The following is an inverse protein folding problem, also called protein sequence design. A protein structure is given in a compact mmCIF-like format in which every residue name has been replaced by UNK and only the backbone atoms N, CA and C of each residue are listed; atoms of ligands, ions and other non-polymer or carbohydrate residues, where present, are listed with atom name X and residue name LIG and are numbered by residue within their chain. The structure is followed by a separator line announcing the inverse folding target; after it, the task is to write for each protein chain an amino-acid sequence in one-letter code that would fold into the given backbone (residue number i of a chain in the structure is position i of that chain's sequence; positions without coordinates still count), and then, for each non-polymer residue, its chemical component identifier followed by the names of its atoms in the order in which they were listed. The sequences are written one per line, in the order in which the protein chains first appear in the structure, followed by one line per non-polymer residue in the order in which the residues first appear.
data_IF_292750546680
#
_entry.id   IF_292750546680
#
_cell.length_a   1.000
_cell.length_b   1.000
_cell.length_c   1.000
_cell.angle_alpha   90.00
_cell.angle_beta   90.00
_cell.angle_gamma   90.00
#
_symmetry.space_group_name_H-M   'P 1'
#
loop_
_entity.id
_entity.type
_entity.pdbx_description
1 polymer ?
#
# COMPACT_ATOMS: atom_id res chain seq x y z
N UNK A 1 26.68 -8.47 -59.25
CA UNK A 1 27.04 -8.41 -58.40
C UNK A 1 26.85 -9.37 -57.47
N UNK A 2 27.82 -10.37 -57.19
CA UNK A 2 27.55 -11.37 -56.72
C UNK A 2 27.03 -11.88 -55.46
N UNK A 3 26.38 -13.00 -55.35
CA UNK A 3 25.09 -13.32 -54.32
C UNK A 3 26.18 -13.40 -53.06
N UNK A 4 27.45 -14.16 -53.50
CA UNK A 4 28.39 -14.10 -52.07
C UNK A 4 29.24 -12.97 -51.65
N UNK A 5 28.85 -11.71 -52.36
CA UNK A 5 29.58 -10.64 -51.67
C UNK A 5 28.46 -9.77 -50.50
N UNK A 6 27.09 -9.91 -50.99
CA UNK A 6 25.46 -9.53 -50.39
C UNK A 6 25.87 -10.43 -49.26
N UNK A 7 26.48 -11.34 -49.14
CA UNK A 7 25.79 -12.90 -48.10
C UNK A 7 27.05 -12.18 -47.26
N UNK A 8 28.35 -11.71 -47.61
CA UNK A 8 29.30 -11.39 -46.42
C UNK A 8 29.70 -9.86 -46.06
N UNK A 9 28.81 -9.26 -46.39
CA UNK A 9 27.88 -7.91 -45.91
C UNK A 9 26.98 -8.06 -45.45
N UNK A 10 26.20 -9.12 -45.18
CA UNK A 10 25.22 -9.41 -44.20
C UNK A 10 25.48 -9.53 -43.03
N UNK A 11 26.61 -10.71 -42.77
CA UNK A 11 26.99 -11.38 -42.03
C UNK A 11 28.01 -10.61 -41.12
N UNK A 12 28.64 -9.62 -41.95
CA UNK A 12 29.65 -8.43 -41.61
C UNK A 12 28.97 -7.11 -40.49
N UNK A 13 28.00 -7.16 -40.88
CA UNK A 13 26.53 -6.04 -40.39
C UNK A 13 26.44 -6.76 -38.98
N UNK A 14 25.86 -8.19 -39.28
CA UNK A 14 25.38 -8.98 -38.02
C UNK A 14 26.68 -9.26 -36.85
N UNK A 15 27.67 -9.21 -37.22
CA UNK A 15 28.82 -9.33 -36.63
C UNK A 15 29.25 -8.45 -35.92
N UNK A 16 29.69 -6.61 -36.81
CA UNK A 16 29.75 -5.66 -36.05
C UNK A 16 28.24 -4.93 -35.27
N UNK A 17 27.11 -5.65 -35.61
CA UNK A 17 26.15 -5.24 -34.61
C UNK A 17 25.92 -5.82 -33.50
N UNK A 18 26.45 -6.76 -33.08
CA UNK A 18 26.97 -7.16 -31.57
C UNK A 18 27.80 -6.77 -30.94
N UNK A 19 27.62 -5.56 -30.69
CA UNK A 19 27.79 -5.05 -29.35
C UNK A 19 27.70 -5.61 -28.55
N UNK A 20 28.54 -6.15 -27.30
CA UNK A 20 28.07 -6.84 -26.01
C UNK A 20 27.89 -5.49 -25.39
N UNK A 21 26.72 -5.40 -25.27
CA UNK A 21 25.85 -4.13 -24.11
C UNK A 21 26.06 -5.00 -22.54
N UNK A 22 27.50 -4.48 -22.50
CA UNK A 22 28.29 -4.89 -20.83
C UNK A 22 26.63 -3.80 -20.05
N UNK A 23 26.47 -4.46 -19.37
CA UNK A 23 25.54 -3.54 -18.32
C UNK A 23 26.38 -2.80 -17.59
N UNK A 24 26.89 -1.20 -18.22
CA UNK A 24 27.95 -0.66 -17.73
C UNK A 24 27.92 -0.51 -15.84
N UNK A 25 28.85 -1.21 -15.61
CA UNK A 25 28.52 -0.98 -13.93
C UNK A 25 28.11 0.01 -13.22
N UNK A 26 27.31 0.41 -12.89
CA UNK A 26 26.67 1.62 -11.91
C UNK A 26 27.79 2.40 -10.95
N UNK A 27 28.05 3.79 -11.44
CA UNK A 27 28.77 4.50 -11.40
C UNK A 27 28.45 4.75 -10.14
N UNK A 28 29.25 4.28 -9.13
CA UNK A 28 29.01 5.01 -7.44
C UNK A 28 29.59 6.54 -7.43
N UNK A 29 29.20 7.51 -6.69
CA UNK A 29 29.85 8.36 -5.76
C UNK A 29 29.22 8.95 -4.57
N UNK A 30 30.09 9.04 -3.91
CA UNK A 30 30.03 9.93 -2.57
C UNK A 30 28.89 11.14 -2.59
N UNK A 31 28.21 11.52 -1.93
CA UNK A 31 26.96 12.37 -2.37
C UNK A 31 26.91 12.84 -0.72
N UNK A 32 26.52 13.99 -0.38
CA UNK A 32 25.58 14.26 0.85
C UNK A 32 23.80 14.07 -0.07
N UNK A 33 23.18 13.50 0.54
CA UNK A 33 21.75 13.43 0.39
C UNK A 33 21.05 13.48 1.62
N UNK A 34 19.51 14.16 1.32
CA UNK A 34 18.48 14.23 2.88
C UNK A 34 18.49 12.66 2.97
N UNK A 35 18.66 12.15 4.28
CA UNK A 35 17.33 11.33 4.05
C UNK A 35 16.55 11.47 5.39
N UNK A 36 15.15 11.02 4.68
CA UNK A 36 13.32 11.67 4.93
C UNK A 36 12.97 10.87 5.33
N UNK A 37 12.25 11.45 6.23
CA UNK A 37 11.06 10.97 7.22
C UNK A 37 9.48 11.62 7.17
N UNK A 38 8.69 11.47 6.26
CA UNK A 38 7.94 12.63 6.28
C UNK A 38 6.81 12.33 6.30
N UNK A 39 5.78 13.12 7.02
CA UNK A 39 4.44 12.61 6.84
C UNK A 39 3.91 12.95 5.54
N UNK A 40 2.73 12.16 5.53
CA UNK A 40 2.48 12.04 4.04
C UNK A 40 0.39 12.08 4.17
N UNK A 41 0.32 12.46 4.83
CA UNK A 41 -0.98 12.51 5.16
C UNK A 41 -1.91 10.98 5.80
N UNK A 42 -1.82 10.70 5.89
CA UNK A 42 -2.01 9.28 6.91
C UNK A 42 -0.96 8.46 7.83
N UNK A 43 0.08 8.85 7.50
CA UNK A 43 1.61 8.15 8.44
C UNK A 43 2.98 8.56 7.83
N UNK A 44 4.12 8.01 7.97
CA UNK A 44 5.34 8.45 7.50
C UNK A 44 5.93 7.65 6.30
N UNK A 45 6.32 8.43 5.77
CA UNK A 45 7.21 7.64 4.34
C UNK A 45 8.16 7.94 4.67
N UNK A 46 9.42 6.82 4.50
CA UNK A 46 10.90 6.97 3.84
C UNK A 46 11.06 7.42 2.58
N UNK A 47 12.28 7.96 2.81
CA UNK A 47 12.92 8.34 1.69
C UNK A 47 14.17 8.78 1.85
N UNK A 48 14.41 9.18 0.16
CA UNK A 48 15.87 10.39 0.06
C UNK A 48 16.15 11.21 -0.94
N UNK A 49 16.09 12.23 -0.77
CA UNK A 49 16.46 13.39 -1.75
C UNK A 49 18.14 13.27 -2.20
N UNK A 50 18.61 12.61 -3.27
CA UNK A 50 19.72 13.14 -4.18
C UNK A 50 19.87 14.22 -4.14
N UNK A 51 21.06 14.54 -4.56
CA UNK A 51 21.94 16.07 -5.00
C UNK A 51 21.18 16.43 -6.42
N UNK A 52 20.43 15.72 -6.92
CA UNK A 52 20.17 15.88 -8.43
C UNK A 52 18.80 16.66 -8.15
N UNK A 53 18.11 16.42 -7.44
CA UNK A 53 16.67 17.69 -6.39
C UNK A 53 17.28 18.41 -5.93
N UNK A 54 16.60 19.46 -6.03
CA UNK A 54 16.54 20.76 -5.46
C UNK A 54 15.82 20.81 -4.37
N UNK A 55 14.77 20.23 -4.19
CA UNK A 55 13.75 21.20 -3.55
C UNK A 55 13.22 19.61 -2.97
N UNK A 56 12.78 19.77 -1.69
CA UNK A 56 11.99 18.94 -0.66
C UNK A 56 10.44 19.50 -0.40
N UNK A 57 9.58 18.60 -0.48
CA UNK A 57 8.14 18.65 -0.50
C UNK A 57 7.54 18.52 1.02
N UNK A 58 6.86 19.01 2.14
CA UNK A 58 6.32 18.38 3.15
C UNK A 58 4.72 19.02 3.29
N UNK A 59 4.03 18.70 3.93
CA UNK A 59 2.48 19.34 4.51
C UNK A 59 2.58 19.85 5.70
N UNK A 60 1.97 21.10 5.27
CA UNK A 60 2.60 22.19 6.83
C UNK A 60 1.65 21.71 7.68
N UNK A 61 2.22 22.29 9.22
CA UNK A 61 1.98 21.99 10.36
C UNK A 61 1.73 20.22 10.84
N UNK A 62 2.90 19.66 10.38
CA UNK A 62 3.59 18.33 10.92
C UNK A 62 4.65 18.60 10.64
N UNK A 63 5.33 17.26 11.84
CA UNK A 63 6.51 17.24 11.95
C UNK A 63 7.08 16.38 10.59
N UNK A 64 8.15 16.59 10.20
CA UNK A 64 8.47 15.59 9.27
C UNK A 64 10.54 15.70 9.56
N UNK A 65 10.78 14.90 9.05
CA UNK A 65 12.25 14.26 9.78
C UNK A 65 13.06 14.72 8.86
N UNK A 66 14.27 15.70 8.79
CA UNK A 66 15.49 15.34 7.86
C UNK A 66 16.59 14.88 8.52
N UNK A 67 17.61 14.55 7.23
CA UNK A 67 18.88 13.93 8.13
C UNK A 67 19.71 13.89 7.03
N UNK A 68 20.46 15.19 6.63
CA UNK A 68 21.43 14.78 5.72
C UNK A 68 22.63 13.98 6.15
N UNK A 69 23.17 13.11 5.61
CA UNK A 69 24.02 12.21 5.39
C UNK A 69 25.10 12.10 4.24
N UNK A 70 26.05 11.38 4.00
CA UNK A 70 26.61 11.51 3.75
C UNK A 70 26.95 10.01 2.74
N UNK A 71 26.40 9.73 2.21
CA UNK A 71 26.51 8.00 1.44
C UNK A 71 26.63 7.91 -0.15
N UNK A 72 26.68 6.80 -0.57
CA UNK A 72 27.13 6.53 -1.94
C UNK A 72 25.92 6.21 -2.51
N UNK A 73 25.64 7.14 -3.70
CA UNK A 73 24.66 6.87 -4.64
C UNK A 73 25.33 6.52 -5.52
N UNK A 74 23.94 5.90 -6.70
CA UNK A 74 24.44 5.47 -8.00
C UNK A 74 23.06 5.33 -8.80
N UNK A 75 23.30 5.55 -9.92
CA UNK A 75 21.56 5.10 -10.82
C UNK A 75 21.66 3.54 -11.28
N UNK A 76 20.40 3.17 -10.99
CA UNK A 76 19.56 2.12 -10.94
C UNK A 76 18.79 2.05 -12.48
N UNK A 77 19.50 1.57 -13.60
CA UNK A 77 18.85 1.33 -14.96
C UNK A 77 17.49 0.87 -15.03
N UNK A 78 17.45 0.10 -14.54
CA UNK A 78 16.14 -0.63 -14.67
C UNK A 78 15.09 -0.16 -13.94
N UNK A 79 14.93 0.63 -12.52
CA UNK A 79 13.78 1.52 -12.02
C UNK A 79 14.01 2.85 -12.63
N UNK A 80 15.07 3.46 -13.44
CA UNK A 80 15.51 4.38 -13.79
C UNK A 80 15.55 5.71 -12.86
N UNK A 81 16.20 5.11 -11.78
CA UNK A 81 16.53 5.93 -10.19
C UNK A 81 17.48 5.91 -9.79
N UNK A 82 17.74 6.96 -8.51
CA UNK A 82 19.25 6.62 -8.16
C UNK A 82 18.71 6.14 -6.65
N UNK A 83 19.73 5.00 -6.45
CA UNK A 83 19.57 4.58 -5.27
C UNK A 83 20.96 5.04 -4.11
N UNK A 84 20.22 4.99 -2.93
CA UNK A 84 21.36 5.26 -1.94
C UNK A 84 21.66 3.82 -1.06
N UNK A 85 23.15 3.54 -0.78
CA UNK A 85 23.88 2.46 -0.42
C UNK A 85 24.30 3.07 1.06
N UNK A 86 22.93 3.06 2.08
CA UNK A 86 23.09 3.52 3.32
C UNK A 86 24.30 2.23 4.36
N UNK A 87 23.81 1.43 3.61
CA UNK A 87 24.64 -0.14 3.96
C UNK A 87 26.24 0.08 3.77
N UNK A 88 26.39 0.60 3.04
CA UNK A 88 27.61 0.65 2.64
C UNK A 88 28.64 2.18 3.34
N UNK A 89 27.78 2.70 2.94
CA UNK A 89 27.97 4.22 3.77
C UNK A 89 27.17 5.15 4.23
N UNK A 90 26.73 5.67 5.35
CA UNK A 90 26.27 6.25 5.78
C UNK A 90 26.80 7.70 6.98
N UNK A 91 27.43 7.95 7.08
CA UNK A 91 28.11 9.14 7.58
C UNK A 91 27.02 10.48 8.16
N UNK A 92 27.28 10.74 9.48
CA UNK A 92 25.97 11.47 9.74
C UNK A 92 27.15 13.13 9.03
N UNK A 93 26.48 14.15 8.68
CA UNK A 93 26.71 15.27 8.86
C UNK A 93 26.78 16.05 9.98
N UNK A 94 27.27 16.72 10.60
CA UNK A 94 27.66 17.46 11.99
C UNK A 94 26.95 18.80 11.28
N UNK A 95 26.71 19.52 12.39
CA UNK A 95 26.45 20.80 12.53
C UNK A 95 24.68 21.10 13.02
N UNK A 96 24.34 22.45 12.83
CA UNK A 96 22.65 22.91 13.00
C UNK A 96 22.00 23.14 11.56
N UNK A 97 20.76 22.49 11.18
CA UNK A 97 19.85 23.26 10.24
C UNK A 97 19.19 24.54 10.49
N UNK A 98 19.74 25.44 9.52
CA UNK A 98 19.09 26.64 9.80
C UNK A 98 18.00 26.56 8.44
N UNK A 99 17.33 27.93 8.74
CA UNK A 99 15.79 27.69 7.94
C UNK A 99 15.62 28.87 7.58
N UNK A 100 15.43 29.37 5.91
CA UNK A 100 15.45 30.33 6.28
C UNK A 100 14.22 30.70 5.17
N UNK A 101 13.80 32.31 4.83
CA UNK A 101 12.75 32.54 4.58
C UNK A 101 12.69 33.84 3.92
N UNK A 102 12.53 34.09 2.36
CA UNK A 102 12.72 35.41 1.60
C UNK A 102 14.15 35.87 2.25
N UNK A 103 15.15 35.41 2.52
CA UNK A 103 16.33 35.80 2.67
C UNK A 103 16.76 36.22 3.84
N UNK A 104 15.28 36.32 4.95
CA UNK A 104 15.39 35.86 6.48
C UNK A 104 16.13 34.44 7.40
N UNK A 105 16.76 34.42 7.80
CA UNK A 105 16.86 33.29 8.76
C UNK A 105 16.16 33.73 10.08
N UNK A 106 15.33 32.63 9.86
CA UNK A 106 13.57 32.61 10.81
C UNK A 106 13.90 31.16 11.79
N UNK A 107 14.82 30.44 11.68
CA UNK A 107 15.08 29.56 12.91
C UNK A 107 16.38 28.79 12.74
N UNK A 108 16.96 28.03 13.41
CA UNK A 108 18.19 26.85 13.93
C UNK A 108 17.70 26.02 14.56
N UNK A 109 17.84 24.28 13.84
CA UNK A 109 17.66 23.58 14.35
C UNK A 109 18.36 22.68 14.66
N UNK A 110 18.65 22.49 16.59
CA UNK A 110 19.33 21.02 16.22
C UNK A 110 19.00 19.58 15.87
N UNK A 111 19.65 18.67 16.23
CA UNK A 111 18.80 17.12 16.02
C UNK A 111 17.82 16.77 17.11
N UNK A 112 16.96 16.19 17.54
CA UNK A 112 16.50 15.74 18.15
C UNK A 112 15.98 14.08 17.77
N UNK A 113 16.02 13.42 19.55
CA UNK A 113 15.31 12.26 19.15
C UNK A 113 14.05 12.00 18.53
N UNK A 114 13.59 10.77 18.01
CA UNK A 114 12.53 10.40 17.44
C UNK A 114 12.63 8.99 17.43
N UNK A 115 11.18 8.51 17.10
CA UNK A 115 10.66 7.25 17.06
C UNK A 115 9.42 7.02 15.98
N UNK A 116 9.27 6.36 15.44
CA UNK A 116 7.52 6.20 14.62
C UNK A 116 6.99 5.03 15.48
N UNK A 117 6.53 4.93 16.16
CA UNK A 117 4.82 4.13 16.82
C UNK A 117 3.67 4.00 15.80
N UNK A 118 4.24 2.36 15.64
CA UNK A 118 3.07 1.64 14.98
C UNK A 118 1.89 0.86 15.92
N UNK A 119 0.53 1.54 16.05
CA UNK A 119 -0.13 0.84 17.09
C UNK A 119 -0.93 -0.34 16.83
N UNK A 120 -0.92 -0.51 15.29
CA UNK A 120 -1.27 -2.08 15.19
C UNK A 120 0.06 -2.85 14.80
N UNK A 121 1.32 -2.94 15.07
CA UNK A 121 2.44 -3.31 14.56
C UNK A 121 3.31 -2.43 13.33
N UNK A 122 4.12 -3.37 12.88
CA UNK A 122 5.35 -3.16 12.12
C UNK A 122 4.48 -2.49 10.54
N UNK A 123 3.32 -3.49 10.12
CA UNK A 123 2.66 -3.24 9.02
C UNK A 123 1.72 -2.31 8.77
N UNK A 124 1.09 -1.71 9.79
CA UNK A 124 0.53 -0.74 10.27
C UNK A 124 0.68 0.86 9.45
N UNK A 125 0.05 1.21 8.57
CA UNK A 125 -0.66 2.19 7.84
C UNK A 125 -0.17 3.48 8.07
N UNK A 126 -0.71 3.79 9.80
CA UNK A 126 -0.91 5.04 11.06
C UNK A 126 0.42 4.50 11.82
N UNK A 127 1.30 5.81 11.23
CA UNK A 127 2.41 5.84 12.27
C UNK A 127 2.50 7.41 13.16
N UNK A 128 2.41 7.41 14.32
CA UNK A 128 3.08 8.52 14.66
C UNK A 128 4.27 8.49 15.01
N UNK A 129 4.55 10.04 14.92
CA UNK A 129 6.06 10.29 15.85
C UNK A 129 5.92 10.75 17.03
N UNK A 130 7.02 10.13 17.77
CA UNK A 130 6.93 10.88 19.59
C UNK A 130 8.67 11.26 18.99
N UNK A 131 9.02 12.18 19.99
CA UNK A 131 10.26 13.17 19.78
C UNK A 131 10.76 13.04 21.72
N UNK A 132 12.46 13.26 21.40
CA UNK A 132 13.07 13.72 23.04
C UNK A 132 12.47 12.92 24.13
N UNK A 133 11.94 12.85 24.94
CA UNK A 133 11.90 12.34 26.23
C UNK A 133 10.34 11.24 25.95
N UNK A 134 9.72 11.62 25.06
CA UNK A 134 8.25 10.81 24.92
C UNK A 134 8.77 9.56 23.98
N UNK A 135 9.99 10.14 23.12
CA UNK A 135 10.40 8.97 22.33
C UNK A 135 11.45 8.02 22.71
N UNK A 136 12.11 7.90 23.30
CA UNK A 136 12.54 6.81 24.39
C UNK A 136 11.61 6.19 25.49
N UNK A 137 10.57 6.43 26.05
CA UNK A 137 9.81 6.45 26.79
C UNK A 137 8.92 5.22 25.55
N UNK A 138 8.27 5.65 25.24
CA UNK A 138 7.90 4.13 24.11
C UNK A 138 8.59 3.29 23.44
N UNK A 139 9.64 3.74 23.26
CA UNK A 139 10.78 2.44 23.14
C UNK A 139 10.66 1.77 24.22
N UNK A 140 11.21 2.50 25.38
CA UNK A 140 11.30 1.39 26.60
C UNK A 140 10.44 0.51 26.65
N UNK A 141 8.80 1.03 27.16
CA UNK A 141 7.01 0.49 26.58
C UNK A 141 7.38 -0.67 25.56
N UNK A 142 7.60 -0.90 24.47
CA UNK A 142 8.00 -1.18 23.27
C UNK A 142 8.89 -2.62 23.74
N UNK A 143 10.32 -2.14 24.35
CA UNK A 143 11.35 -3.54 24.68
C UNK A 143 10.69 -4.03 25.84
N UNK A 144 10.09 -3.32 26.93
CA UNK A 144 9.30 -4.34 27.80
C UNK A 144 8.05 -5.51 27.96
N UNK A 145 7.76 -4.83 26.52
CA UNK A 145 6.19 -5.72 26.33
C UNK A 145 7.18 -6.68 25.34
N UNK A 146 7.93 -6.67 24.43
CA UNK A 146 9.22 -8.00 24.04
C UNK A 146 9.40 -8.61 24.64
N UNK A 147 10.08 -8.05 26.18
CA UNK A 147 10.95 -8.93 26.60
C UNK A 147 9.77 -9.92 27.56
N UNK A 148 8.30 -9.28 27.86
CA UNK A 148 7.77 -10.31 28.84
C UNK A 148 6.71 -10.86 27.27
N UNK A 149 6.69 -10.94 26.29
CA UNK A 149 6.65 -11.92 24.92
C UNK A 149 7.13 -12.70 25.23
N UNK A 150 8.73 -12.44 25.65
CA UNK A 150 9.60 -13.57 24.92
C UNK A 150 9.75 -14.51 26.18
N UNK A 151 9.35 -14.10 27.71
CA UNK A 151 9.17 -14.92 29.12
C UNK A 151 7.92 -15.57 28.83
N UNK A 152 6.87 -15.51 28.41
CA UNK A 152 5.74 -16.11 28.06
C UNK A 152 6.30 -17.17 27.17
N UNK A 153 6.70 -16.80 26.16
CA UNK A 153 7.00 -17.89 24.79
C UNK A 153 7.74 -18.96 25.37
N UNK A 154 9.28 -18.28 26.43
CA UNK A 154 9.64 -19.71 26.83
C UNK A 154 8.55 -20.89 28.07
N UNK A 155 8.19 -20.38 28.50
CA UNK A 155 7.17 -20.73 29.39
C UNK A 155 5.96 -21.67 28.54
N UNK A 156 5.22 -20.80 27.49
CA UNK A 156 4.80 -22.20 26.42
C UNK A 156 5.49 -23.38 26.02
N UNK A 157 6.98 -22.87 25.58
CA UNK A 157 7.67 -24.12 25.25
C UNK A 157 7.90 -24.90 26.29
N UNK A 158 8.35 -24.81 27.72
CA UNK A 158 8.06 -25.34 28.44
C UNK A 158 6.96 -26.65 28.85
N UNK A 159 6.00 -26.07 28.69
CA UNK A 159 4.39 -26.47 28.77
C UNK A 159 4.59 -27.15 27.82
N UNK A 160 4.58 -27.24 26.71
CA UNK A 160 4.77 -27.79 25.24
C UNK A 160 5.89 -29.12 25.35
N UNK A 161 6.66 -28.68 25.67
CA UNK A 161 7.24 -30.12 26.11
C UNK A 161 6.80 -30.93 27.35
N UNK A 162 6.29 -30.72 28.44
CA UNK A 162 5.66 -31.71 29.45
C UNK A 162 4.08 -32.00 28.92
N UNK A 163 3.40 -30.99 27.92
CA UNK A 163 2.42 -31.47 27.03
C UNK A 163 2.60 -32.90 26.10
N UNK A 164 3.86 -32.64 25.67
CA UNK A 164 4.48 -33.86 24.96
C UNK A 164 4.70 -35.28 25.18
N UNK A 165 5.28 -34.96 26.88
CA UNK A 165 5.05 -36.33 27.79
C UNK A 165 3.79 -37.05 27.79
N UNK A 166 3.22 -36.26 28.23
CA UNK A 166 1.54 -36.34 28.70
C UNK A 166 0.72 -37.35 27.84
N UNK A 167 1.21 -36.54 26.58
CA UNK A 167 0.46 -37.12 25.15
C UNK A 167 0.94 -38.49 24.77
N UNK A 168 2.29 -38.67 25.27
CA UNK A 168 2.87 -39.79 24.98
C UNK A 168 2.41 -41.50 25.70
N UNK A 169 2.37 -40.30 27.31
CA UNK A 169 1.95 -41.56 28.62
C UNK A 169 0.71 -41.91 28.16
N UNK A 170 -0.48 -40.89 27.40
CA UNK A 170 -1.36 -41.11 26.98
C UNK A 170 -2.20 -41.96 26.35
N UNK A 171 -1.00 -42.29 25.32
CA UNK A 171 -0.94 -42.96 24.47
C UNK A 171 -0.55 -44.58 24.31
N UNK A 172 0.48 -44.12 25.02
CA UNK A 172 1.16 -45.81 25.99
C UNK A 172 -0.50 -46.12 26.86
N UNK A 173 -0.89 -45.32 27.81
CA UNK A 173 -1.91 -46.26 28.48
C UNK A 173 -3.22 -46.83 27.94
N UNK A 174 -3.07 -45.94 26.70
CA UNK A 174 -4.39 -46.08 25.83
C UNK A 174 -4.19 -47.37 24.91
N UNK A 175 -2.88 -47.76 24.28
CA UNK A 175 -2.37 -48.92 23.96
C UNK A 175 -2.69 -49.85 24.76
N UNK A 176 -2.09 -49.97 26.44
CA UNK A 176 -1.88 -50.77 26.72
C UNK A 176 -3.45 -51.58 27.41
N UNK A 177 -4.29 -51.00 27.61
CA UNK A 177 -5.30 -51.11 28.00
C UNK A 177 -6.36 -51.83 26.72
N UNK A 178 -6.04 -51.53 25.62
CA UNK A 178 -6.57 -51.70 24.36
C UNK A 178 -5.93 -52.89 24.29
N UNK A 179 -4.78 -53.31 24.27
CA UNK A 179 -4.37 -54.47 24.16
C UNK A 179 -4.87 -56.06 25.72
N UNK A 180 -5.08 -55.17 26.60
CA UNK A 180 -5.78 -55.94 27.51
C UNK A 180 -7.31 -56.70 27.29
N UNK A 181 -7.84 -55.84 26.45
CA UNK A 181 -9.20 -56.45 25.60
C UNK A 181 -10.38 -55.20 26.06
N UNK A 182 -9.67 -53.93 26.54
CA UNK A 182 -10.83 -53.63 26.72
C UNK A 182 -11.34 -52.60 25.76
N UNK A 183 -12.58 -52.55 25.33
CA UNK A 183 -13.34 -52.06 24.10
C UNK A 183 -14.42 -50.75 24.46
N UNK A 184 -14.62 -49.83 23.85
CA UNK A 184 -15.35 -48.78 23.94
C UNK A 184 -14.96 -47.72 24.17
N UNK A 185 -15.11 -46.57 24.85
CA UNK A 185 -14.23 -45.19 24.79
C UNK A 185 -14.05 -45.62 26.43
N UNK A 186 -12.53 -45.04 26.66
CA UNK A 186 -11.67 -45.45 27.52
C UNK A 186 -11.67 -44.00 28.30
N UNK A 187 -11.75 -44.19 29.81
CA UNK A 187 -11.88 -42.92 30.94
C UNK A 187 -10.69 -42.73 31.40
N UNK A 188 -9.85 -41.51 30.28
CA UNK A 188 -8.65 -41.12 30.07
C UNK A 188 -8.50 -40.14 29.82
N UNK A 189 -8.06 -38.51 30.36
CA UNK A 189 -8.22 -37.59 30.49
C UNK A 189 -7.20 -37.48 29.27
N UNK A 190 -7.77 -36.83 28.38
CA UNK A 190 -6.68 -36.50 27.01
C UNK A 190 -6.30 -35.12 27.52
N UNK A 191 -5.08 -35.19 27.17
CA UNK A 191 -3.85 -34.02 27.65
C UNK A 191 -4.67 -32.56 26.88
N UNK A 192 -4.52 -31.91 27.38
CA UNK A 192 -4.75 -30.14 26.70
C UNK A 192 -3.68 -29.69 26.55
N UNK A 193 -3.37 -29.38 24.90
CA UNK A 193 -2.73 -28.53 24.62
C UNK A 193 -2.10 -27.00 24.65
N UNK A 194 -1.35 -26.69 24.96
CA UNK A 194 -0.92 -24.95 25.76
C UNK A 194 -1.22 -23.90 24.59
N UNK A 195 -1.70 -23.29 25.00
CA UNK A 195 -2.30 -22.06 24.22
C UNK A 195 -0.88 -20.77 23.86
N UNK A 196 -0.35 -20.89 22.75
CA UNK A 196 0.78 -19.98 22.20
C UNK A 196 0.36 -18.74 23.14
N UNK A 197 1.16 -17.48 23.15
CA UNK A 197 1.08 -16.34 23.55
C UNK A 197 0.59 -15.54 22.84
N UNK A 198 -0.19 -14.66 22.79
CA UNK A 198 -0.32 -13.38 21.99
C UNK A 198 1.01 -12.50 21.69
N UNK A 199 1.40 -12.55 20.61
CA UNK A 199 2.65 -11.38 20.12
C UNK A 199 2.11 -10.03 20.54
N UNK A 200 3.52 -8.61 20.06
CA UNK A 200 3.59 -7.71 20.89
C UNK A 200 2.24 -7.05 19.63
N UNK A 201 1.14 -6.54 19.72
CA UNK A 201 0.48 -5.96 19.15
C UNK A 201 0.91 -4.36 18.49
N UNK A 202 1.98 -3.51 18.66
CA UNK A 202 2.21 -2.69 18.28
C UNK A 202 3.69 -2.55 18.15
N UNK A 203 4.40 -1.40 17.05
CA UNK A 203 5.57 -1.26 17.22
C UNK A 203 6.14 -0.24 17.52
N UNK A 204 7.67 -0.39 17.79
CA UNK A 204 8.39 1.01 17.53
C UNK A 204 10.29 1.02 17.62
N UNK A 205 10.13 2.36 16.55
CA UNK A 205 11.59 2.08 15.70
C UNK A 205 12.58 1.98 17.15
N UNK A 206 13.21 1.66 16.66
CA UNK A 206 14.65 2.26 17.49
C UNK A 206 14.79 3.84 17.49
N UNK A 207 15.34 4.45 18.55
CA UNK A 207 15.56 5.65 18.46
C UNK A 207 16.35 6.53 17.81
N UNK A 208 16.49 7.12 16.62
CA UNK A 208 17.00 7.89 16.03
C UNK A 208 17.00 9.26 15.88
N UNK A 209 18.07 10.23 15.83
CA UNK A 209 18.23 11.25 15.82
C UNK A 209 18.07 12.07 14.09
N UNK A 210 17.31 13.82 14.14
CA UNK A 210 17.33 13.87 13.19
C UNK A 210 16.67 15.42 13.15
N UNK A 211 16.81 16.46 11.93
CA UNK A 211 15.90 18.07 12.70
C UNK A 211 14.31 17.75 12.32
N UNK A 212 13.61 18.00 13.24
CA UNK A 212 12.44 18.07 13.10
C UNK A 212 11.67 19.07 12.62
N UNK A 213 11.44 19.13 11.29
CA UNK A 213 10.63 20.59 10.55
C UNK A 213 8.81 20.35 11.01
N UNK A 214 8.36 21.58 11.39
CA UNK A 214 7.38 21.50 11.65
C UNK A 214 6.98 23.19 11.24
N UNK A 215 6.75 23.38 9.89
CA UNK A 215 6.34 24.97 9.21
C UNK A 215 4.68 24.98 8.95
N UNK A 216 4.19 26.08 8.68
CA UNK A 216 3.32 26.58 8.14
C UNK A 216 3.69 26.87 6.73
N UNK A 217 2.69 26.90 5.75
CA UNK A 217 2.67 27.13 4.40
C UNK A 217 3.60 28.07 3.92
N UNK A 218 4.16 27.39 2.89
CA UNK A 218 5.29 28.36 2.62
C UNK A 218 6.80 27.74 1.40
N UNK A 219 7.10 28.70 0.77
CA UNK A 219 8.62 28.05 0.40
C UNK A 219 9.48 28.82 1.43
N UNK A 220 10.84 28.33 1.52
CA UNK A 220 11.79 28.19 2.60
C UNK A 220 13.10 27.56 1.55
N UNK A 221 13.98 28.14 2.30
CA UNK A 221 15.70 27.70 1.93
C UNK A 221 15.96 26.55 3.65
N UNK A 222 16.69 25.55 3.15
CA UNK A 222 17.12 24.73 4.20
C UNK A 222 18.96 24.57 3.75
N UNK A 223 20.10 24.97 5.01
CA UNK A 223 21.25 24.43 4.99
C UNK A 223 21.80 24.18 6.29
N UNK A 224 23.12 23.13 5.98
CA UNK A 224 23.07 22.77 7.46
C UNK A 224 24.71 24.10 7.45
N UNK A 225 24.78 24.46 8.92
CA UNK A 225 25.63 25.14 9.01
C UNK A 225 26.53 24.31 9.83
N UNK A 226 28.08 24.24 9.71
CA UNK A 226 29.11 23.80 10.59
C UNK A 226 29.60 24.48 12.46
N UNK A 227 29.90 23.61 12.83
CA UNK A 227 30.34 25.16 14.13
C UNK A 227 31.29 25.84 14.11
N UNK A 228 32.16 25.62 13.09
CA UNK A 228 33.20 26.65 12.53
C UNK A 228 32.25 27.60 11.94
N UNK A 229 30.91 27.41 11.79
CA UNK A 229 30.20 28.72 11.56
C UNK A 229 30.09 28.78 9.54
N UNK A 230 31.10 28.06 9.10
CA UNK A 230 31.03 27.84 7.72
C UNK A 230 29.39 26.94 7.05
N UNK A 231 29.30 27.18 5.86
CA UNK A 231 27.97 26.10 5.04
C UNK A 231 28.48 24.84 4.57
N UNK A 232 27.75 23.61 5.25
CA UNK A 232 28.41 22.27 4.36
C UNK A 232 28.29 22.31 3.07
N UNK A 233 28.83 22.05 2.22
CA UNK A 233 28.88 22.07 0.73
C UNK A 233 28.26 21.48 0.10
N UNK A 234 26.81 21.96 -0.63
CA UNK A 234 26.21 21.28 -1.15
C UNK A 234 24.74 20.90 -0.19
N UNK A 235 25.10 21.23 0.76
CA UNK A 235 23.72 21.27 2.04
C UNK A 235 22.28 22.18 1.61
N UNK A 236 22.47 23.12 0.23
CA UNK A 236 21.51 23.73 0.34
C UNK A 236 20.22 22.87 -0.79
N UNK A 237 19.17 23.68 -0.09
CA UNK A 237 17.80 23.31 -0.85
C UNK A 237 16.70 23.97 -0.37
N UNK A 238 15.85 24.02 -1.35
CA UNK A 238 14.41 24.71 -1.42
C UNK A 238 13.86 23.45 -0.73
N UNK A 239 12.71 24.48 0.17
CA UNK A 239 11.42 23.32 0.51
C UNK A 239 10.13 24.43 0.17
N UNK A 240 9.31 23.14 -0.12
CA UNK A 240 7.95 23.63 -0.15
C UNK A 240 7.42 22.95 0.54
N UNK A 241 6.52 24.03 1.90
CA UNK A 241 5.43 23.50 2.58
C UNK A 241 4.22 24.02 2.19
N UNK A 242 3.35 22.52 1.83
CA UNK A 242 1.89 22.67 1.10
C UNK A 242 1.24 22.12 2.43
N UNK A 243 -0.28 22.46 1.62
CA UNK A 243 -1.44 22.18 2.01
C UNK A 243 -2.75 21.08 1.69
N UNK A 244 -3.37 20.78 2.05
CA UNK A 244 -4.50 20.13 1.49
C UNK A 244 -5.70 21.54 0.93
N UNK A 245 -5.59 21.18 -0.89
CA UNK A 245 -6.84 22.04 -1.18
C UNK A 245 -8.18 22.03 -0.60
N UNK A 246 -8.71 20.70 -0.56
CA UNK A 246 -9.46 20.13 0.46
C UNK A 246 -9.78 19.19 1.19
N UNK A 247 -10.31 19.31 2.44
CA UNK A 247 -10.17 17.79 2.79
C UNK A 247 -11.78 17.55 3.78
N UNK A 248 -12.60 18.02 2.87
CA UNK A 248 -14.02 16.84 2.99
C UNK A 248 -14.09 16.07 1.79
N UNK A 249 -14.14 14.45 2.23
CA UNK A 249 -14.40 13.73 1.07
C UNK A 249 -13.88 12.40 1.65
N UNK A 250 -14.94 11.34 1.46
CA UNK A 250 -14.81 9.56 1.28
C UNK A 250 -14.73 9.33 -0.16
N UNK A 251 -13.81 8.73 -0.21
CA UNK A 251 -12.89 7.70 -0.99
C UNK A 251 -13.26 6.29 -0.73
N UNK A 252 -13.03 5.32 -1.48
CA UNK A 252 -13.31 3.98 -1.67
C UNK A 252 -12.13 3.52 -1.97
N UNK A 253 -11.62 2.49 -1.71
CA UNK A 253 -10.55 1.22 -2.15
C UNK A 253 -12.13 0.19 -2.44
N UNK A 254 -11.44 -0.33 -3.51
CA UNK A 254 -12.78 -1.77 -4.14
C UNK A 254 -12.02 -2.47 -4.17
N UNK A 255 -12.18 -3.89 -3.52
CA UNK A 255 -11.40 -5.34 -3.86
C UNK A 255 -12.94 -5.71 -5.08
N UNK A 256 -12.37 -6.27 -6.19
CA UNK A 256 -13.32 -7.21 -6.98
C UNK A 256 -12.99 -8.31 -6.55
N UNK A 257 -14.21 -9.09 -6.05
CA UNK A 257 -14.12 -10.76 -6.19
C UNK A 257 -13.74 -11.47 -6.85
N UNK A 258 -13.36 -11.29 -7.72
CA UNK A 258 -12.88 -12.10 -8.73
C UNK A 258 -11.01 -11.76 -9.52
N UNK A 259 -11.24 -10.54 -8.34
CA UNK A 259 -9.36 -10.19 -8.74
C UNK A 259 -8.79 -9.28 -7.50
N UNK A 260 -8.99 -10.21 -5.65
CA UNK A 260 -8.94 -9.84 -5.07
C UNK A 260 -7.36 -9.27 -4.96
N UNK A 261 -6.17 -9.84 -5.51
CA UNK A 261 -5.00 -9.01 -5.68
C UNK A 261 -5.10 -7.42 -6.50
N UNK A 262 -5.94 -7.17 -6.80
CA UNK A 262 -6.20 -5.89 -8.02
C UNK A 262 -7.31 -5.15 -7.34
N UNK A 263 -6.61 -4.12 -6.25
CA UNK A 263 -7.40 -3.33 -5.55
C UNK A 263 -7.53 -2.24 -6.43
N UNK A 264 -8.66 -1.42 -6.56
CA UNK A 264 -9.36 -0.78 -7.33
C UNK A 264 -9.60 0.83 -6.70
N UNK A 265 -9.06 2.20 -6.84
CA UNK A 265 -9.15 3.33 -5.99
C UNK A 265 -11.19 4.04 -6.69
N UNK A 266 -11.69 4.58 -6.11
CA UNK A 266 -13.31 5.19 -6.24
C UNK A 266 -13.14 6.44 -5.37
N UNK A 267 -12.19 7.72 -5.85
CA UNK A 267 -11.71 8.86 -5.11
C UNK A 267 -12.21 10.16 -5.38
N UNK A 268 -12.38 10.03 -6.58
CA UNK A 268 -13.57 11.48 -6.58
C UNK A 268 -14.79 11.31 -6.99
N UNK A 269 -15.66 11.88 -6.57
CA UNK A 269 -16.96 11.71 -6.12
C UNK A 269 -17.62 11.60 -7.76
N UNK A 270 -17.10 12.16 -8.74
CA UNK A 270 -17.63 12.20 -10.18
C UNK A 270 -17.25 10.56 -10.68
N UNK A 271 -16.77 9.86 -10.23
CA UNK A 271 -16.26 8.76 -11.04
C UNK A 271 -17.59 7.63 -10.36
N UNK A 272 -17.71 7.02 -11.70
CA UNK A 272 -18.97 6.08 -12.13
C UNK A 272 -18.38 4.51 -11.42
N UNK A 273 -18.81 3.65 -10.66
CA UNK A 273 -18.17 2.40 -10.51
C UNK A 273 -18.56 1.56 -11.64
N UNK A 274 -18.62 0.98 -13.03
CA UNK A 274 -18.72 0.00 -13.45
C UNK A 274 -18.74 -1.34 -12.99
N UNK A 275 -19.89 -1.81 -13.00
CA UNK A 275 -20.36 -3.63 -12.92
C UNK A 275 -20.84 -4.39 -13.78
N UNK A 276 -20.94 -5.44 -14.31
CA UNK A 276 -20.81 -5.92 -15.59
C UNK A 276 -21.13 -7.29 -15.19
N UNK A 277 -22.80 -7.88 -15.37
CA UNK A 277 -23.36 -9.29 -14.75
C UNK A 277 -23.02 -9.15 -13.22
N UNK A 278 -23.00 -10.54 -12.71
CA UNK A 278 -23.04 -11.07 -11.29
C UNK A 278 -21.59 -10.39 -10.07
N UNK A 279 -21.24 -9.73 -9.65
CA UNK A 279 -20.38 -9.41 -8.94
C UNK A 279 -20.31 -9.06 -7.43
N UNK A 280 -19.14 -9.19 -7.07
CA UNK A 280 -19.28 -9.14 -5.52
C UNK A 280 -18.17 -7.98 -5.47
N UNK A 281 -18.41 -6.79 -4.61
CA UNK A 281 -17.23 -6.08 -4.67
C UNK A 281 -17.12 -5.73 -3.22
N UNK A 282 -15.88 -5.31 -3.03
CA UNK A 282 -15.72 -5.69 -1.39
C UNK A 282 -15.06 -3.66 -1.32
N UNK A 283 -15.84 -2.91 -0.48
CA UNK A 283 -15.59 -1.56 -0.45
C UNK A 283 -15.18 -1.36 0.97
N UNK A 284 -13.72 -0.24 0.70
CA UNK A 284 -12.97 0.10 2.15
C UNK A 284 -13.33 1.25 2.18
N UNK A 285 -14.22 1.90 2.57
CA UNK A 285 -14.20 4.04 2.65
C UNK A 285 -13.33 4.25 3.77
N UNK A 286 -12.16 5.44 3.24
CA UNK A 286 -11.64 6.44 3.68
C UNK A 286 -12.05 7.89 3.79
N UNK A 287 -11.55 8.43 5.12
CA UNK A 287 -11.32 10.07 4.52
C UNK A 287 -10.69 10.34 3.83
N UNK A 288 -10.72 11.34 2.79
CA UNK A 288 -9.73 12.03 2.10
C UNK A 288 -9.28 13.28 1.66
N UNK A 289 -8.15 13.49 1.34
CA UNK A 289 -7.58 14.95 1.18
C UNK A 289 -7.44 15.19 -0.16
N UNK A 290 -7.44 16.49 -0.82
CA UNK A 290 -6.75 16.72 -2.18
C UNK A 290 -5.54 17.56 -2.32
N UNK A 291 -4.95 16.94 -2.77
CA UNK A 291 -3.06 17.48 -2.70
C UNK A 291 -2.58 17.64 -4.28
N UNK A 292 -2.04 18.67 -4.25
CA UNK A 292 -1.09 19.10 -5.55
C UNK A 292 -0.65 17.74 -5.96
N UNK A 293 -0.59 17.23 -7.59
CA UNK A 293 0.19 15.96 -7.70
C UNK A 293 1.66 15.98 -8.10
N UNK A 294 2.27 16.77 -8.07
CA UNK A 294 3.43 17.28 -8.14
C UNK A 294 4.59 17.17 -6.66
N UNK A 295 3.67 18.14 -5.55
CA UNK A 295 4.04 18.23 -4.42
C UNK A 295 3.87 16.71 -4.13
N UNK A 296 2.51 16.12 -4.00
CA UNK A 296 2.73 14.68 -2.64
C UNK A 296 3.85 14.38 -3.49
N UNK A 297 3.24 13.96 -4.98
CA UNK A 297 4.35 12.89 -5.18
C UNK A 297 5.82 12.43 -4.64
N UNK A 298 6.45 14.03 -4.98
CA UNK A 298 7.61 14.52 -4.63
C UNK A 298 8.21 14.14 -3.25
N UNK A 299 6.99 14.96 -2.44
CA UNK A 299 7.09 14.28 -1.02
C UNK A 299 7.54 13.01 -0.81
N UNK A 300 6.76 11.80 -0.85
CA UNK A 300 6.62 10.58 -1.03
C UNK A 300 7.96 10.27 -1.78
N UNK A 301 8.57 10.71 -2.49
CA UNK A 301 9.47 10.10 -3.31
C UNK A 301 10.48 11.27 -4.19
N UNK A 302 11.16 12.19 -3.56
CA UNK A 302 12.10 13.22 -4.58
C UNK A 302 12.01 13.31 -5.53
N UNK A 303 12.70 11.97 -6.16
CA UNK A 303 13.06 11.64 -7.76
C UNK A 303 11.67 11.33 -8.60
N UNK A 304 10.11 11.38 -8.34
CA UNK A 304 8.88 10.85 -8.76
C UNK A 304 8.89 12.48 -9.61
N UNK A 305 8.00 11.95 -10.90
CA UNK A 305 7.34 12.89 -11.40
C UNK A 305 6.02 13.51 -11.06
N UNK A 306 5.98 14.39 -11.01
CA UNK A 306 4.22 14.88 -11.27
C UNK A 306 3.88 16.48 -12.41
N UNK A 307 2.58 16.51 -11.85
CA UNK A 307 1.93 17.44 -12.98
C UNK A 307 1.27 18.90 -11.48
N UNK A 308 1.30 19.80 -12.04
CA UNK A 308 1.60 21.33 -10.83
C UNK A 308 0.37 21.25 -11.44
N UNK A 309 -0.30 21.08 -12.37
CA UNK A 309 -1.74 21.61 -13.00
C UNK A 309 -2.97 20.64 -12.45
N UNK A 310 -2.51 19.18 -12.01
CA UNK A 310 -2.99 18.20 -11.57
C UNK A 310 -2.96 18.08 -10.20
N UNK A 311 -4.20 17.19 -9.47
CA UNK A 311 -4.92 17.55 -8.07
C UNK A 311 -4.77 16.08 -8.20
N UNK A 312 -4.83 15.01 -6.67
CA UNK A 312 -4.79 14.20 -6.74
C UNK A 312 -5.52 13.99 -5.22
N UNK A 313 -7.05 12.75 -5.07
CA UNK A 313 -6.91 12.44 -3.70
C UNK A 313 -6.36 11.27 -2.76
N UNK A 314 -6.00 11.65 -1.54
CA UNK A 314 -5.22 10.78 -0.79
C UNK A 314 -5.96 10.26 -0.10
N UNK A 315 -6.13 9.15 0.27
CA UNK A 315 -6.55 8.25 1.42
C UNK A 315 -5.70 8.69 3.08
N UNK A 316 -6.90 9.48 4.00
CA UNK A 316 -5.97 9.62 5.19
C UNK A 316 -6.15 8.91 6.40
N UNK A 317 -7.27 8.50 6.53
CA UNK A 317 -8.14 7.66 7.49
C UNK A 317 -8.85 6.37 7.23
N UNK A 318 -8.64 5.29 7.51
CA UNK A 318 -10.12 4.56 6.96
C UNK A 318 -11.55 5.51 7.93
N UNK A 319 -12.45 5.07 7.39
CA UNK A 319 -13.79 5.53 7.90
C UNK A 319 -14.02 4.31 9.10
N UNK A 320 -14.04 4.32 9.94
CA UNK A 320 -14.10 3.62 11.23
C UNK A 320 -15.69 3.61 11.62
N UNK A 321 -16.14 2.56 12.31
CA UNK A 321 -17.81 2.51 12.94
C UNK A 321 -18.50 2.79 12.17
N UNK A 322 -19.12 2.41 10.86
CA UNK A 322 -19.73 3.08 9.82
C UNK A 322 -20.00 1.45 8.63
N UNK A 323 -21.21 1.95 8.49
CA UNK A 323 -22.59 1.00 7.76
C UNK A 323 -22.05 1.48 6.07
N UNK A 324 -22.11 0.36 5.35
CA UNK A 324 -22.05 1.45 3.71
C UNK A 324 -23.52 0.55 3.21
N UNK A 325 -24.23 1.38 2.63
CA UNK A 325 -25.61 1.29 2.16
C UNK A 325 -25.67 1.27 0.30
N UNK A 326 -25.98 0.63 -0.15
CA UNK A 326 -26.45 0.14 -1.46
C UNK A 326 -27.97 0.74 -1.70
N UNK A 327 -28.34 1.93 -2.39
CA UNK A 327 -29.80 1.80 -2.63
C UNK A 327 -29.79 2.25 -4.08
N UNK A 328 -31.06 2.42 -4.39
CA UNK A 328 -31.76 3.19 -5.72
C UNK A 328 -32.94 4.08 -5.99
N UNK A 329 -32.44 5.19 -6.08
CA UNK A 329 -33.35 6.50 -5.41
C UNK A 329 -33.63 6.29 -3.86
N UNK A 330 -34.38 6.25 -3.28
CA UNK A 330 -34.70 6.92 -1.96
C UNK A 330 -35.04 5.30 -1.37
N UNK A 331 -35.17 4.69 -1.99
CA UNK A 331 -34.98 3.03 -1.85
C UNK A 331 -33.96 2.03 -1.22
N UNK A 332 -33.68 1.96 0.08
CA UNK A 332 -32.73 1.01 0.42
C UNK A 332 -32.38 -0.57 0.13
N UNK A 333 -31.11 -0.79 -0.82
CA UNK A 333 -31.29 -2.26 -0.98
C UNK A 333 -30.42 -2.89 0.04
N UNK A 334 -29.63 -2.78 0.30
CA UNK A 334 -28.35 -3.35 1.34
C UNK A 334 -27.96 -2.23 2.41
N UNK A 335 -28.25 -2.30 3.50
CA UNK A 335 -27.36 -2.24 4.55
C UNK A 335 -25.98 -3.17 5.22
N UNK A 336 -24.62 -2.98 5.21
CA UNK A 336 -23.63 -3.61 4.72
C UNK A 336 -22.88 -3.20 6.39
N UNK A 337 -22.70 -4.29 7.08
CA UNK A 337 -21.47 -3.96 7.72
C UNK A 337 -20.01 -4.68 7.76
N UNK A 338 -18.96 -4.13 8.42
CA UNK A 338 -17.77 -4.45 8.20
C UNK A 338 -17.40 -5.73 8.58
N UNK A 339 -17.03 -6.81 8.34
CA UNK A 339 -16.42 -8.30 8.30
C UNK A 339 -15.47 -8.52 7.68
N UNK A 340 -14.77 -9.77 8.29
CA UNK A 340 -13.71 -10.18 7.88
C UNK A 340 -13.70 -11.37 7.03
N UNK A 341 -13.33 -11.68 6.20
CA UNK A 341 -12.92 -12.64 4.92
C UNK A 341 -11.62 -13.28 4.55
N UNK A 342 -11.54 -14.40 4.64
CA UNK A 342 -10.45 -15.10 4.18
C UNK A 342 -10.31 -15.31 2.60
N UNK A 343 -8.92 -15.33 2.40
CA UNK A 343 -8.73 -15.86 0.57
C UNK A 343 -7.96 -17.32 0.87
N UNK A 344 -8.97 -18.24 0.18
CA UNK A 344 -8.63 -19.41 -0.35
C UNK A 344 -7.42 -19.87 -1.54
N UNK A 345 -6.55 -19.98 -1.80
CA UNK A 345 -6.24 -20.32 -3.10
C UNK A 345 -7.11 -21.87 -3.50
N UNK A 346 -7.43 -21.50 -5.06
CA UNK A 346 -8.09 -22.49 -5.23
C UNK A 346 -7.18 -23.52 -6.10
N UNK A 347 -6.68 -24.26 -6.24
CA UNK A 347 -5.99 -25.56 -6.94
C UNK A 347 -5.56 -25.91 -8.01
N UNK A 348 -4.85 -25.62 -9.39
CA UNK A 348 -5.36 -25.44 -10.51
C UNK A 348 -4.47 -24.83 -11.51
N UNK A 349 -4.15 -25.41 -12.80
CA UNK A 349 -3.13 -24.46 -13.64
C UNK A 349 -3.33 -23.10 -13.35
N UNK A 350 -4.70 -22.74 -13.73
CA UNK A 350 -4.83 -20.96 -13.72
C UNK A 350 -4.83 -20.43 -12.65
N UNK A 351 -4.32 -21.15 -11.36
CA UNK A 351 -3.79 -20.38 -10.03
C UNK A 351 -4.93 -19.22 -9.22
N UNK A 352 -6.00 -19.35 -9.16
CA UNK A 352 -7.42 -18.98 -9.17
C UNK A 352 -7.62 -18.69 -7.26
N UNK A 353 -8.58 -17.97 -7.36
CA UNK A 353 -8.66 -17.55 -5.96
C UNK A 353 -10.28 -17.28 -4.99
N UNK A 354 -10.62 -17.65 -4.25
CA UNK A 354 -12.22 -17.60 -3.78
C UNK A 354 -11.68 -17.19 -2.55
N UNK A 355 -12.75 -15.97 -2.24
CA UNK A 355 -13.14 -15.33 -0.72
C UNK A 355 -14.15 -15.50 -0.18
N UNK A 356 -13.82 -16.31 1.03
CA UNK A 356 -14.61 -16.32 1.96
C UNK A 356 -14.96 -15.85 3.07
N UNK A 357 -16.50 -15.71 3.80
CA UNK A 357 -15.82 -15.28 5.08
C UNK A 357 -15.33 -15.92 5.80
N UNK A 358 -14.49 -15.07 7.06
CA UNK A 358 -13.97 -15.61 8.08
C UNK A 358 -14.78 -16.00 9.07
N UNK A 359 -14.56 -17.54 9.31
CA UNK A 359 -15.65 -18.39 10.20
C UNK A 359 -14.48 -19.09 11.45
N UNK A 360 -15.47 -19.44 12.36
CA UNK A 360 -14.92 -20.03 13.55
C UNK A 360 -13.64 -21.35 13.37
N UNK A 361 -14.36 -22.01 12.18
CA UNK A 361 -13.52 -23.19 11.54
C UNK A 361 -12.22 -22.61 10.99
N UNK A 362 -12.06 -21.43 10.16
CA UNK A 362 -10.61 -21.08 10.16
C UNK A 362 -10.19 -20.47 11.31
N UNK A 363 -10.85 -19.99 12.62
CA UNK A 363 -10.27 -19.55 13.80
C UNK A 363 -9.80 -20.56 14.40
N UNK A 364 -10.64 -21.49 14.57
CA UNK A 364 -9.82 -23.19 15.27
C UNK A 364 -8.94 -23.40 15.10
N UNK A 365 -8.90 -23.33 12.82
CA UNK A 365 -7.75 -24.04 12.45
C UNK A 365 -6.48 -22.85 12.49
N UNK A 366 -6.26 -21.94 13.14
CA UNK A 366 -5.03 -21.16 13.20
C UNK A 366 -5.49 -20.28 11.96
N UNK A 367 -6.01 -19.96 11.31
CA UNK A 367 -5.64 -18.89 10.48
C UNK A 367 -5.99 -17.58 10.79
N UNK A 368 -6.02 -16.56 10.53
CA UNK A 368 -6.15 -15.26 10.61
C UNK A 368 -6.79 -14.49 9.47
N UNK A 369 -7.98 -13.85 9.66
CA UNK A 369 -8.55 -13.00 8.26
C UNK A 369 -7.57 -12.44 7.34
N UNK A 370 -8.01 -12.93 6.38
CA UNK A 370 -6.89 -12.16 5.24
C UNK A 370 -6.99 -10.36 4.44
N UNK A 371 -8.26 -9.77 5.20
CA UNK A 371 -9.03 -8.54 5.12
C UNK A 371 -9.94 -8.64 5.73
N UNK A 372 -10.93 -7.34 6.18
CA UNK A 372 -11.99 -6.46 6.74
C UNK A 372 -12.76 -5.95 5.73
N UNK A 373 -13.58 -6.22 5.07
CA UNK A 373 -14.62 -5.18 4.29
C UNK A 373 -15.86 -4.60 4.29
N UNK A 374 -16.84 -4.18 3.49
CA UNK A 374 -18.35 -3.99 3.45
C UNK A 374 -18.43 -5.17 1.86
N UNK A 375 -19.00 -5.90 1.92
CA UNK A 375 -19.24 -6.82 0.79
C UNK A 375 -20.57 -6.29 0.04
N UNK A 376 -20.64 -5.80 -0.84
CA UNK A 376 -22.18 -5.47 -1.68
C UNK A 376 -22.01 -6.93 -2.69
N UNK A 377 -23.14 -7.14 -2.56
CA UNK A 377 -23.68 -7.80 -3.87
C UNK A 377 -24.30 -7.47 -5.08
N UNK A 378 -23.80 -7.53 -6.54
CA UNK A 378 -24.48 -7.24 -7.58
C UNK A 378 -25.02 -8.36 -8.28
N UNK A 379 -26.56 -8.85 -7.90
CA UNK A 379 -26.99 -9.92 -8.36
C UNK A 379 -27.65 -9.59 -9.50
N UNK A 380 -28.22 -10.57 -10.31
CA UNK A 380 -28.69 -10.45 -11.49
C UNK A 380 -30.04 -10.42 -11.41
N UNK A 381 -30.82 -10.31 -10.37
CA UNK A 381 -32.09 -9.87 -10.17
C UNK A 381 -32.35 -8.56 -9.86
N UNK A 382 -31.25 -7.21 -10.13
CA UNK A 382 -30.59 -6.53 -10.44
C UNK A 382 -31.11 -5.75 -11.82
N UNK A 383 -32.03 -4.68 -11.46
CA UNK A 383 -32.91 -4.09 -12.76
C UNK A 383 -31.22 -3.59 -13.67
N UNK A 384 -31.60 -3.09 -15.15
CA UNK A 384 -30.34 -2.33 -15.32
C UNK A 384 -30.52 -0.94 -15.27
N UNK A 385 -29.84 -0.30 -13.89
CA UNK A 385 -29.90 1.29 -13.44
C UNK A 385 -28.92 1.47 -12.98
N UNK A 386 -28.97 2.80 -12.36
CA UNK A 386 -27.89 3.57 -11.82
C UNK A 386 -28.01 3.14 -10.21
N UNK A 387 -26.97 2.58 -9.47
CA UNK A 387 -27.02 2.49 -8.13
C UNK A 387 -26.46 3.10 -7.68
N UNK A 388 -26.79 3.22 -6.22
CA UNK A 388 -26.02 4.33 -5.39
C UNK A 388 -25.22 3.86 -4.14
N UNK A 389 -24.09 3.82 -3.85
CA UNK A 389 -23.59 3.52 -2.71
C UNK A 389 -23.16 4.60 -1.54
N UNK A 390 -23.18 4.64 -0.27
CA UNK A 390 -23.29 5.74 0.69
C UNK A 390 -22.46 4.81 2.07
N UNK A 391 -21.83 5.82 2.57
CA UNK A 391 -21.40 5.25 3.89
C UNK A 391 -22.40 6.09 5.36
N UNK A 392 -22.68 5.20 5.75
CA UNK A 392 -23.45 6.16 6.91
C UNK A 392 -22.87 5.83 8.47
N UNK A 393 -22.54 6.76 9.48
CA UNK A 393 -22.02 6.58 10.41
C UNK A 393 -23.24 5.41 11.39
N UNK A 394 -23.04 4.43 12.08
CA UNK A 394 -22.82 3.52 12.59
C UNK A 394 -23.42 4.12 13.95
N UNK A 395 -22.35 5.70 14.72
CA UNK A 395 -23.11 5.52 15.74
C UNK A 395 -24.60 6.44 16.34
N UNK A 396 -24.64 7.71 14.69
CA UNK A 396 -25.54 8.39 14.26
C UNK A 396 -26.47 8.07 13.77
N UNK A 397 -26.12 7.30 12.45
CA UNK A 397 -26.92 6.81 11.56
C UNK A 397 -27.24 7.91 10.54
N UNK A 398 -26.66 9.01 10.61
CA UNK A 398 -25.97 9.83 9.86
C UNK A 398 -25.05 10.00 8.15
N UNK A 399 -25.92 9.99 6.97
CA UNK A 399 -24.58 9.92 6.15
C UNK A 399 -23.75 10.62 5.83
N UNK A 400 -22.47 9.98 5.77
CA UNK A 400 -21.32 10.83 6.09
C UNK A 400 -21.42 11.82 4.78
N UNK A 401 -20.95 12.97 4.94
CA UNK A 401 -20.90 13.48 4.10
C UNK A 401 -19.73 13.59 2.16
N UNK A 402 -20.48 13.41 1.12
CA UNK A 402 -19.51 13.36 -0.13
C UNK A 402 -18.93 11.93 -0.06
N UNK A 403 -19.62 11.02 0.83
CA UNK A 403 -19.49 9.23 0.63
C UNK A 403 -20.39 8.59 -0.63
N UNK A 404 -21.67 9.38 -1.71
CA UNK A 404 -21.73 8.60 -2.51
C UNK A 404 -20.91 8.48 -3.47
N UNK A 405 -21.32 7.33 -4.06
CA UNK A 405 -21.36 7.28 -5.26
C UNK A 405 -22.22 6.22 -6.16
N UNK A 406 -21.79 6.59 -8.15
CA UNK A 406 -22.92 5.61 -8.78
C UNK A 406 -22.09 4.67 -8.86
N UNK A 407 -22.84 3.36 -8.54
CA UNK A 407 -22.42 2.15 -9.56
C UNK A 407 -23.48 2.19 -10.98
N UNK A 408 -22.91 1.85 -11.52
CA UNK A 408 -23.43 1.72 -13.28
C UNK A 408 -23.61 0.35 -13.30
N UNK A 409 -24.74 -0.78 -13.22
CA UNK A 409 -24.80 -1.80 -13.28
C UNK A 409 -25.06 -2.19 -14.99
N UNK A 410 -23.99 -2.72 -15.58
CA UNK A 410 -24.49 -2.98 -17.16
C UNK A 410 -24.66 -4.69 -17.05
N UNK A 411 -25.71 -5.13 -17.79
CA UNK A 411 -26.47 -6.34 -17.92
C UNK A 411 -25.79 -6.82 -19.42
N UNK A 412 -25.10 -7.96 -19.50
CA UNK A 412 -24.64 -8.49 -20.52
C UNK A 412 -25.36 -8.85 -21.64
N UNK A 413 -26.56 -9.35 -21.53
CA UNK A 413 -27.69 -9.25 -22.52
C UNK A 413 -28.12 -8.75 -23.50
N UNK A 414 -27.38 -7.09 -23.97
CA UNK A 414 -27.03 -6.53 -24.44
C UNK A 414 -25.52 -6.83 -25.65
N UNK A 415 -24.75 -7.44 -24.85
CA UNK A 415 -23.26 -7.79 -25.57
C UNK A 415 -23.16 -8.05 -26.72
N UNK A 416 -23.97 -9.18 -27.72
CA UNK A 416 -24.88 -9.62 -28.27
C UNK A 416 -24.85 -8.85 -29.88
N UNK A 417 -25.36 -7.36 -29.57
CA UNK A 417 -25.46 -6.66 -30.99
C UNK A 417 -24.32 -5.39 -30.52
N UNK A 418 -23.65 -5.76 -30.20
CA UNK A 418 -21.85 -4.61 -30.17
C UNK A 418 -21.50 -5.90 -31.55
N UNK A 419 -21.25 -7.40 -31.32
CA UNK A 419 -20.43 -7.74 -32.50
C UNK A 419 -21.44 -8.27 -33.53
N UNK A 420 -23.40 -7.72 -33.59
CA UNK A 420 -23.74 -7.60 -34.64
C UNK A 420 -23.00 -6.19 -35.53
N UNK A 421 -22.97 -5.11 -35.00
CA UNK A 421 -22.45 -3.84 -35.46
C UNK A 421 -20.79 -4.21 -35.84
N UNK A 422 -19.94 -4.67 -35.37
CA UNK A 422 -18.56 -5.16 -35.63
C UNK A 422 -18.95 -6.01 -37.09
N UNK A 423 -19.89 -6.56 -37.84
CA UNK A 423 -20.37 -7.03 -38.52
C UNK A 423 -20.57 -6.95 -40.25
N UNK A 424 -20.91 -5.29 -39.68
CA UNK A 424 -21.78 -4.38 -40.60
C UNK A 424 -20.64 -3.86 -41.54
N UNK A 425 -19.18 -4.08 -41.51
CA UNK A 425 -18.11 -4.09 -42.52
C UNK A 425 -18.01 -4.98 -43.68
N UNK A 426 -18.46 -6.61 -43.07
CA UNK A 426 -18.41 -7.15 -43.82
C UNK A 426 -20.12 -7.39 -44.81
N UNK A 427 -21.13 -7.17 -43.90
CA UNK A 427 -22.10 -7.05 -44.71
C UNK A 427 -22.17 -5.77 -46.01
N UNK A 428 -21.81 -5.10 -45.33
CA UNK A 428 -21.29 -3.93 -46.88
C UNK A 428 -20.71 -4.25 -48.11
N UNK A 429 -19.37 -5.02 -47.72
CA UNK A 429 -18.60 -5.44 -48.16
C UNK A 429 -19.20 -7.23 -49.21
N UNK A 430 -20.09 -7.94 -48.59
CA UNK A 430 -21.28 -8.34 -49.61
C UNK A 430 -21.86 -7.92 -50.36
N UNK A 431 -22.37 -6.96 -49.92
CA UNK A 431 -23.99 -6.29 -50.39
C UNK A 431 -22.72 -5.72 -51.48
N UNK A 432 -21.33 -4.95 -51.69
CA UNK A 432 -20.92 -4.43 -53.00
C UNK A 432 -20.88 -5.67 -53.88
N UNK A 433 -20.44 -6.87 -53.36
CA UNK A 433 -19.51 -7.76 -54.24
C UNK A 433 -20.73 -8.17 -54.77
N UNK A 434 -21.89 -8.46 -54.31
CA UNK A 434 -23.00 -9.01 -54.98
C UNK A 434 -23.68 -7.94 -56.16
N UNK A 435 -23.76 -6.49 -56.23
CA UNK A 435 -24.06 -5.75 -56.99
C UNK A 435 -22.97 -5.40 -57.91
N UNK A 436 -21.61 -5.72 -58.10
CA UNK A 436 -20.54 -5.50 -58.72
C UNK A 436 -21.06 -6.90 -59.71
N UNK A 437 -21.29 -8.12 -58.67
CA UNK A 437 -22.23 -9.57 -60.12
C UNK A 437 -22.69 -9.36 -61.05
N UNK A 438 -23.86 -8.71 -60.59
CA UNK A 438 -25.14 -8.10 -61.12
C UNK A 438 -24.93 -7.42 -62.44
N UNK A 439 -24.02 -6.37 -62.34
CA UNK A 439 -23.75 -5.60 -63.69
C UNK A 439 -22.71 -5.89 -64.40
N UNK A 440 -21.51 -7.35 -64.58
CA UNK A 440 -21.22 -7.91 -64.96
C UNK A 440 -21.94 -8.91 -65.86
N UNK A 441 -23.31 -9.22 -65.82
CA UNK A 441 -24.12 -10.24 -66.22
C UNK A 441 -25.27 -9.00 -67.43
N UNK A 442 -25.16 -8.59 -67.37
CA UNK A 442 -25.83 -7.07 -68.30
C UNK A 442 -24.36 -6.23 -69.21
#
# INVERSE_FOLDING_TARGET
MNKKIAFFVLAGILVLGGGISWAQAPLFREQLVYSLTSFDGSGFSKSFCPQSEETLYFIANFNSVVNPRKTIVYYWPITRRYMAGFSTLNEEVPGKLEIWQGGKLINTLEKQKYVLYYPEGYWSEKATIYLGEDAQEYYDEYKAAVDEFNKKLQEYYQAMNYYQQQLNNFFEEVRRRREAGETGPLDISIPQQPEPPEFVKFYVTEPAEGFILNLPVGNYEIRVRMEDGTIFEGSEKNLVVFTARRREGVGYEIIPGNRWTKRENCDDPSWIIHAVGKNELYFNPFYQEEYNELYYNKLKDPQNIGRLEKWKWVHVDPVDDAQVLLGRGEEILQTVDKAPYFVKQVPGPELGYEIIPYDEELKMSGYQPTFESYKVTLGEDLVGADYQISTISRETGEHIPKSERTIRFLKKENGAYLYAVAFLPLVAGAIIIISRSYRVEK
#
